data_IF_797647920947
#
_entry.id   IF_797647920947
#
_cell.length_a   1.000
_cell.length_b   1.000
_cell.length_c   1.000
_cell.angle_alpha   90.00
_cell.angle_beta   90.00
_cell.angle_gamma   90.00
#
_symmetry.space_group_name_H-M   'P 1'
#
loop_
_entity.id
_entity.type
_entity.pdbx_description
1 polymer ?
#
# COMPACT_ATOMS: atom_id res chain seq x y z
N UNK A 1 5.65 -21.72 11.68
CA UNK A 1 6.85 -20.81 12.83
C UNK A 1 5.94 -19.86 13.00
N UNK A 2 6.44 -19.44 14.25
CA UNK A 2 6.22 -18.18 14.83
C UNK A 2 7.55 -17.43 14.96
N UNK A 3 7.23 -16.44 14.11
CA UNK A 3 8.38 -14.96 14.87
C UNK A 3 8.31 -14.54 15.88
N UNK A 4 8.97 -14.21 16.86
CA UNK A 4 8.90 -13.46 18.01
C UNK A 4 9.62 -12.31 17.57
N UNK A 5 8.83 -11.24 18.27
CA UNK A 5 9.94 -9.82 18.08
C UNK A 5 9.87 -9.27 19.46
N UNK A 6 11.27 -8.77 19.51
CA UNK A 6 11.38 -8.48 20.87
C UNK A 6 12.45 -7.18 20.65
N UNK A 7 12.38 -5.89 21.40
CA UNK A 7 12.81 -5.15 21.46
C UNK A 7 14.35 -4.71 22.16
N UNK A 8 15.56 -5.01 21.65
CA UNK A 8 16.60 -4.79 22.52
C UNK A 8 17.33 -3.14 22.84
N UNK A 9 17.58 -3.12 23.96
CA UNK A 9 18.13 -1.85 24.53
C UNK A 9 19.36 -1.54 23.90
N UNK A 10 19.52 -0.32 23.35
CA UNK A 10 20.58 0.14 22.49
C UNK A 10 22.10 0.71 23.71
N UNK A 11 22.57 0.45 23.93
CA UNK A 11 23.93 1.08 24.11
C UNK A 11 23.78 2.94 24.64
N UNK A 12 23.73 3.34 25.71
CA UNK A 12 23.71 4.87 25.58
C UNK A 12 24.50 5.54 25.13
N UNK A 13 25.94 5.45 24.60
CA UNK A 13 26.93 5.43 23.30
C UNK A 13 26.58 5.37 22.30
N UNK A 14 25.21 4.72 21.85
CA UNK A 14 24.64 5.07 20.32
C UNK A 14 23.07 6.00 20.58
N UNK A 15 23.11 6.33 22.00
CA UNK A 15 22.11 7.12 21.65
C UNK A 15 20.59 6.46 22.36
N UNK A 16 21.27 4.95 23.23
CA UNK A 16 20.37 4.53 24.18
C UNK A 16 18.91 4.11 23.09
N UNK A 17 17.68 4.21 24.28
CA UNK A 17 16.55 3.46 23.79
C UNK A 17 16.45 1.95 23.26
N UNK A 18 15.92 1.70 22.63
CA UNK A 18 15.07 0.25 21.73
C UNK A 18 15.40 0.06 20.93
N UNK A 19 15.85 -1.32 20.56
CA UNK A 19 15.70 -1.60 18.66
C UNK A 19 15.09 -2.37 18.90
N UNK A 20 13.91 -2.83 17.52
CA UNK A 20 12.88 -3.43 17.28
C UNK A 20 14.29 -4.72 16.98
N UNK A 21 13.93 -6.21 17.17
CA UNK A 21 14.75 -7.83 16.37
C UNK A 21 13.38 -8.17 16.52
N UNK A 22 13.27 -9.22 15.59
CA UNK A 22 12.96 -10.00 14.95
C UNK A 22 13.89 -11.70 14.93
N UNK A 23 13.12 -12.74 15.99
CA UNK A 23 13.62 -13.90 16.32
C UNK A 23 12.51 -15.13 15.13
N UNK A 24 13.31 -16.27 14.65
CA UNK A 24 13.11 -17.01 14.29
C UNK A 24 13.33 -18.12 14.88
N UNK A 25 12.85 -18.85 16.31
CA UNK A 25 13.42 -19.76 16.41
C UNK A 25 13.01 -21.31 16.12
N UNK A 26 14.07 -22.03 16.06
CA UNK A 26 14.02 -23.32 15.34
C UNK A 26 14.40 -24.60 16.66
N UNK A 27 13.67 -25.24 16.97
CA UNK A 27 14.39 -26.45 17.79
C UNK A 27 14.06 -27.54 17.17
N UNK A 28 15.49 -28.22 17.62
CA UNK A 28 15.73 -29.42 16.94
C UNK A 28 15.91 -30.81 17.96
N UNK A 29 14.91 -31.73 18.20
CA UNK A 29 14.89 -32.75 18.89
C UNK A 29 16.33 -34.33 19.00
N UNK A 30 16.82 -34.23 19.99
CA UNK A 30 18.23 -35.18 20.15
C UNK A 30 17.51 -36.33 20.53
N UNK A 31 17.22 -37.30 19.85
CA UNK A 31 16.77 -39.13 19.86
C UNK A 31 17.71 -40.19 20.82
N UNK A 32 17.42 -40.25 21.41
CA UNK A 32 18.36 -41.49 22.23
C UNK A 32 17.98 -42.98 21.19
N UNK A 33 18.82 -44.42 21.58
CA UNK A 33 18.77 -44.87 20.69
C UNK A 33 17.81 -46.31 20.51
N UNK A 34 16.89 -45.64 21.55
CA UNK A 34 15.29 -45.81 21.69
C UNK A 34 13.76 -44.77 20.73
N UNK A 35 14.85 -43.75 20.54
CA UNK A 35 13.71 -42.53 20.12
C UNK A 35 13.18 -41.37 20.81
N UNK A 36 13.96 -41.53 22.08
CA UNK A 36 13.05 -41.02 23.45
C UNK A 36 14.15 -39.51 23.06
N UNK A 37 12.99 -38.78 23.02
CA UNK A 37 13.86 -36.62 23.48
C UNK A 37 14.72 -36.97 24.52
N UNK A 38 15.85 -36.83 24.30
CA UNK A 38 17.02 -36.45 25.56
C UNK A 38 17.46 -35.42 25.64
N UNK A 39 17.20 -34.32 24.18
CA UNK A 39 17.61 -33.12 24.37
C UNK A 39 16.65 -32.62 23.27
N UNK A 40 17.12 -30.93 23.93
CA UNK A 40 16.50 -30.13 22.66
C UNK A 40 17.24 -29.05 21.76
N UNK A 41 18.36 -28.85 20.31
CA UNK A 41 18.89 -27.95 20.53
C UNK A 41 17.66 -26.22 20.02
N UNK A 42 18.11 -25.90 20.57
CA UNK A 42 17.15 -24.55 20.33
C UNK A 42 18.39 -23.64 19.85
N UNK A 43 18.00 -23.35 18.46
CA UNK A 43 18.45 -21.85 17.35
C UNK A 43 17.77 -20.66 17.46
N UNK A 44 18.06 -19.56 17.54
CA UNK A 44 17.69 -18.04 17.09
C UNK A 44 18.02 -17.87 16.09
N UNK A 45 17.61 -17.25 14.96
CA UNK A 45 17.92 -16.56 13.55
C UNK A 45 17.07 -15.36 13.84
N UNK A 46 18.46 -14.22 13.81
CA UNK A 46 17.61 -13.13 13.51
C UNK A 46 17.21 -12.98 12.34
N UNK A 47 16.15 -12.42 11.81
CA UNK A 47 15.20 -12.29 10.36
C UNK A 47 14.93 -10.70 10.56
N UNK A 48 15.14 -10.06 11.50
CA UNK A 48 14.69 -8.44 11.58
C UNK A 48 14.55 -7.47 9.98
N UNK A 49 15.66 -8.03 9.12
CA UNK A 49 15.88 -7.66 7.70
C UNK A 49 14.99 -7.64 6.73
N UNK A 50 14.71 -9.14 7.17
CA UNK A 50 13.71 -9.39 6.36
C UNK A 50 12.38 -9.58 6.54
N UNK A 51 12.18 -9.34 8.05
CA UNK A 51 10.93 -8.45 8.50
C UNK A 51 10.62 -7.35 7.76
N UNK A 52 11.22 -6.36 8.22
CA UNK A 52 11.15 -4.82 7.63
C UNK A 52 11.47 -5.00 6.13
N UNK A 53 12.18 -5.60 5.19
CA UNK A 53 11.72 -5.43 3.75
C UNK A 53 10.51 -5.86 3.39
N UNK A 54 9.95 -7.17 4.24
CA UNK A 54 8.43 -7.53 4.10
C UNK A 54 7.44 -6.69 4.36
N UNK A 55 7.66 -5.75 5.65
CA UNK A 55 6.78 -4.82 6.17
C UNK A 55 6.71 -3.60 4.73
N UNK A 56 7.95 -2.90 4.66
CA UNK A 56 8.32 -1.90 3.17
C UNK A 56 7.49 -2.31 2.05
N UNK A 57 7.50 -3.82 1.61
CA UNK A 57 7.22 -4.31 0.10
C UNK A 57 5.26 -4.25 0.37
N UNK A 58 4.85 -4.85 1.77
CA UNK A 58 3.59 -4.41 2.14
C UNK A 58 2.87 -2.40 1.84
N UNK A 59 3.85 -2.23 2.43
CA UNK A 59 3.00 -0.90 2.51
C UNK A 59 3.62 0.08 1.07
N UNK A 60 4.58 -0.31 0.45
CA UNK A 60 4.82 -0.03 -0.51
C UNK A 60 3.49 -0.68 -2.16
N UNK A 61 2.47 -1.54 -1.74
CA UNK A 61 1.85 -2.12 -2.47
C UNK A 61 0.38 -1.60 -2.06
N UNK A 62 0.36 -1.40 -1.39
CA UNK A 62 -0.95 -0.47 -0.39
C UNK A 62 -1.30 0.60 -1.12
N UNK A 63 0.09 1.48 -0.57
CA UNK A 63 -0.09 2.34 -1.25
C UNK A 63 -0.07 3.10 -3.12
N UNK A 64 0.42 2.05 -3.78
CA UNK A 64 0.56 1.75 -4.99
C UNK A 64 -1.11 1.54 -5.43
N UNK A 65 -1.83 0.57 -4.88
CA UNK A 65 -2.84 0.44 -4.49
C UNK A 65 -3.96 1.46 -5.03
N UNK A 66 -3.25 2.21 -3.67
CA UNK A 66 -4.88 3.19 -3.41
C UNK A 66 -4.41 4.45 -4.06
N UNK A 67 -3.00 4.57 -4.88
CA UNK A 67 -2.62 5.56 -6.21
C UNK A 67 -3.91 5.24 -7.31
N UNK A 68 -3.67 4.00 -7.87
CA UNK A 68 -4.18 3.52 -8.86
C UNK A 68 -6.01 3.43 -8.83
N UNK A 69 -6.72 3.33 -7.45
CA UNK A 69 -7.71 3.31 -7.18
C UNK A 69 -8.28 5.29 -7.84
N UNK A 70 -7.64 5.88 -6.86
CA UNK A 70 -7.43 7.49 -6.82
C UNK A 70 -7.57 7.81 -8.86
N UNK A 71 -6.48 7.27 -9.33
CA UNK A 71 -6.58 7.78 -10.41
C UNK A 71 -7.52 6.96 -11.56
N UNK A 72 -8.19 6.19 -11.30
CA UNK A 72 -9.58 5.68 -12.22
C UNK A 72 -10.33 6.46 -11.45
N UNK A 73 -10.71 6.95 -10.41
CA UNK A 73 -11.61 7.92 -10.05
C UNK A 73 -12.03 9.12 -10.68
N UNK A 74 -10.55 9.74 -11.10
CA UNK A 74 -10.30 10.95 -11.15
C UNK A 74 -10.48 10.34 -12.89
N UNK A 75 -10.15 9.80 -13.56
CA UNK A 75 -9.94 9.41 -14.98
C UNK A 75 -11.86 9.68 -15.18
N UNK A 76 -12.68 8.75 -14.36
CA UNK A 76 -14.30 8.50 -14.34
C UNK A 76 -14.88 9.83 -14.52
N UNK A 77 -14.33 10.89 -13.61
CA UNK A 77 -14.84 12.36 -13.22
C UNK A 77 -14.23 12.71 -14.52
N UNK A 78 -12.89 12.81 -15.11
CA UNK A 78 -12.81 14.05 -15.74
C UNK A 78 -13.46 13.52 -17.13
N UNK A 79 -13.49 12.39 -17.46
CA UNK A 79 -14.94 11.80 -18.65
C UNK A 79 -16.10 12.48 -18.87
N UNK A 80 -16.40 12.17 -17.06
CA UNK A 80 -17.75 12.75 -17.27
C UNK A 80 -17.90 14.37 -17.20
N UNK A 81 -17.43 15.02 -16.72
CA UNK A 81 -17.35 16.37 -16.57
C UNK A 81 -17.08 16.59 -18.44
N UNK A 82 -16.08 16.03 -19.02
CA UNK A 82 -15.82 16.34 -20.15
C UNK A 82 -16.88 16.34 -21.43
N UNK A 83 -17.91 15.08 -21.01
CA UNK A 83 -18.83 14.99 -21.57
C UNK A 83 -20.19 16.19 -21.08
N UNK A 84 -20.07 16.46 -20.29
CA UNK A 84 -21.14 17.48 -19.52
C UNK A 84 -21.00 18.28 -20.47
N UNK A 85 -19.98 19.25 -20.62
CA UNK A 85 -18.89 20.33 -20.81
C UNK A 85 -19.75 20.81 -22.17
N UNK A 86 -19.30 19.35 -23.39
CA UNK A 86 -19.48 19.10 -24.39
C UNK A 86 -21.33 19.12 -25.26
N UNK A 87 -22.26 18.54 -23.91
CA UNK A 87 -23.58 18.53 -23.93
C UNK A 87 -24.26 20.32 -23.88
N UNK A 88 -23.51 20.97 -22.82
CA UNK A 88 -23.99 22.25 -22.34
C UNK A 88 -22.89 23.54 -23.72
N UNK A 89 -22.12 23.24 -24.10
CA UNK A 89 -22.00 23.51 -25.04
C UNK A 89 -22.00 23.52 -26.47
N UNK A 90 -22.73 22.57 -26.74
CA UNK A 90 -23.94 22.17 -27.77
C UNK A 90 -25.00 22.89 -27.58
N UNK A 91 -25.44 22.78 -26.64
CA UNK A 91 -26.62 23.48 -26.27
C UNK A 91 -26.68 24.98 -26.31
N UNK A 92 -25.62 25.98 -25.93
CA UNK A 92 -25.11 27.10 -25.99
C UNK A 92 -25.48 27.35 -27.45
N UNK A 93 -24.37 26.40 -28.53
CA UNK A 93 -24.26 27.15 -29.85
C UNK A 93 -25.89 26.99 -30.76
N UNK A 94 -26.27 26.39 -30.19
CA UNK A 94 -27.39 26.21 -30.81
C UNK A 94 -28.41 27.65 -30.77
N UNK A 95 -28.70 27.89 -29.39
CA UNK A 95 -29.23 29.11 -28.57
C UNK A 95 -28.91 30.26 -29.41
N UNK A 96 -27.07 30.27 -29.72
CA UNK A 96 -26.81 31.61 -30.28
C UNK A 96 -27.28 31.52 -31.43
N UNK A 97 -26.85 30.39 -32.07
CA UNK A 97 -27.79 30.58 -33.59
C UNK A 97 -29.04 31.01 -33.74
N UNK A 98 -29.56 29.89 -33.07
CA UNK A 98 -31.14 30.73 -33.28
C UNK A 98 -31.83 31.73 -32.81
N UNK A 99 -31.16 32.61 -32.23
CA UNK A 99 -30.99 33.77 -31.79
C UNK A 99 -30.18 34.97 -32.87
N UNK A 100 -29.36 34.81 -33.60
CA UNK A 100 -28.54 35.09 -34.59
C UNK A 100 -29.49 35.02 -36.03
N UNK A 101 -31.02 34.35 -36.00
CA UNK A 101 -31.43 34.13 -36.90
C UNK A 101 -32.58 34.85 -36.87
N UNK A 102 -33.40 34.95 -35.53
CA UNK A 102 -34.34 35.77 -35.19
C UNK A 102 -33.89 37.14 -35.19
N UNK A 103 -32.80 37.75 -35.16
CA UNK A 103 -32.09 38.58 -35.69
C UNK A 103 -32.19 39.28 -36.95
N UNK A 104 -31.84 38.49 -37.99
CA UNK A 104 -31.94 38.59 -38.83
C UNK A 104 -33.38 38.22 -39.65
N UNK A 105 -33.92 38.12 -38.88
CA UNK A 105 -35.10 38.26 -39.56
C UNK A 105 -35.88 38.67 -39.17
N UNK A 106 -35.88 39.96 -38.21
CA UNK A 106 -36.28 41.11 -37.79
C UNK A 106 -35.54 42.48 -38.69
N UNK A 107 -34.76 42.29 -38.97
CA UNK A 107 -33.94 43.65 -39.95
C UNK A 107 -34.64 42.92 -41.41
#
# INVERSE_FOLDING_TARGET
MAILKYDIRRPESEGGGFEVRYWSPINSPVLNADGEVTFIINRAEDVTEFMLLKQQDSERRRINSELQLRTSQMEAEIFLRAHKLQIVNNQLQKLTQAALEINAALI
#
